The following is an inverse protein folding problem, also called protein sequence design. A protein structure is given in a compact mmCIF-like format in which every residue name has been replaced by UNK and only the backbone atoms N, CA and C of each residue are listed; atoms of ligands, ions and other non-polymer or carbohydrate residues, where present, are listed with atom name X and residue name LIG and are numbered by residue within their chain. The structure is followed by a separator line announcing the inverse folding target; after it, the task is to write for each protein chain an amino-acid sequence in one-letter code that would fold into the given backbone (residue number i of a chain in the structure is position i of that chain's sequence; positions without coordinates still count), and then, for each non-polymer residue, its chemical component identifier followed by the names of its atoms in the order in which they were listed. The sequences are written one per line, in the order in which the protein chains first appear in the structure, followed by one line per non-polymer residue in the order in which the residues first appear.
data_IF_576003278589
#
_entry.id   IF_576003278589
#
_cell.length_a   1.000
_cell.length_b   1.000
_cell.length_c   1.000
_cell.angle_alpha   90.00
_cell.angle_beta   90.00
_cell.angle_gamma   90.00
#
_symmetry.space_group_name_H-M   'P 1'
#
loop_
_entity.id
_entity.type
_entity.pdbx_description
1 polymer ?
#
# COMPACT_ATOMS: atom_id res chain seq x y z
N UNK A 1 3.10 -11.14 13.84
CA UNK A 1 3.62 -12.96 14.10
C UNK A 1 4.43 -13.09 13.39
N UNK A 2 5.95 -13.29 14.28
CA UNK A 2 6.59 -13.87 13.87
C UNK A 2 6.86 -15.13 12.85
N UNK A 3 6.69 -15.50 11.59
CA UNK A 3 6.52 -16.86 11.06
C UNK A 3 7.91 -17.50 11.71
N UNK A 4 8.33 -18.28 12.60
CA UNK A 4 9.17 -19.25 12.60
C UNK A 4 9.64 -19.81 11.18
N UNK A 5 10.93 -19.77 10.76
CA UNK A 5 11.08 -20.43 9.64
C UNK A 5 11.98 -21.61 10.42
N UNK A 6 10.77 -22.82 10.30
CA UNK A 6 11.78 -24.06 10.87
C UNK A 6 12.74 -24.48 10.11
N UNK A 7 14.08 -24.27 11.18
CA UNK A 7 15.20 -24.53 10.24
C UNK A 7 14.98 -25.60 10.46
N UNK A 8 14.92 -26.49 9.10
CA UNK A 8 15.19 -28.37 8.96
C UNK A 8 16.34 -28.83 9.18
N UNK A 9 16.43 -29.59 10.60
CA UNK A 9 17.76 -30.05 11.32
C UNK A 9 18.61 -30.67 9.87
N UNK A 10 19.71 -30.60 9.34
CA UNK A 10 20.39 -31.56 8.73
C UNK A 10 20.19 -33.00 8.84
N UNK A 11 19.64 -33.59 7.95
CA UNK A 11 19.61 -35.12 8.36
C UNK A 11 20.67 -35.44 8.88
N UNK A 12 20.32 -36.67 10.21
CA UNK A 12 21.64 -37.44 10.83
C UNK A 12 22.35 -38.85 9.50
N UNK A 13 21.54 -38.82 8.54
CA UNK A 13 22.05 -39.78 7.61
C UNK A 13 22.97 -39.62 6.11
N UNK A 14 23.38 -38.49 6.32
CA UNK A 14 24.32 -37.83 5.40
C UNK A 14 25.48 -37.88 4.90
N UNK A 15 26.14 -38.77 4.17
CA UNK A 15 27.35 -39.25 4.43
C UNK A 15 28.66 -38.19 4.15
N UNK A 16 29.39 -38.20 5.15
CA UNK A 16 30.70 -36.98 5.19
C UNK A 16 30.95 -36.44 3.59
N UNK A 17 31.01 -37.56 2.79
CA UNK A 17 31.74 -37.82 1.38
C UNK A 17 30.18 -37.48 0.08
N UNK A 18 29.60 -36.91 1.07
CA UNK A 18 27.94 -36.79 0.23
C UNK A 18 28.26 -35.96 -1.49
N UNK A 19 28.63 -34.77 -1.30
CA UNK A 19 29.27 -34.15 -2.78
C UNK A 19 29.80 -34.89 -3.80
N UNK A 20 31.27 -35.51 -3.11
CA UNK A 20 32.18 -36.40 -4.06
C UNK A 20 31.57 -37.89 -4.53
N UNK A 21 30.54 -38.32 -3.52
CA UNK A 21 29.71 -39.40 -4.17
C UNK A 21 28.71 -38.84 -5.63
N UNK A 22 28.16 -37.48 -5.49
CA UNK A 22 27.17 -37.44 -6.31
C UNK A 22 28.21 -37.00 -7.54
N UNK A 23 28.87 -36.37 -7.29
CA UNK A 23 30.21 -36.25 -8.57
C UNK A 23 30.63 -37.39 -9.29
N UNK A 24 31.03 -38.29 -8.57
CA UNK A 24 30.79 -39.76 -9.35
C UNK A 24 30.14 -40.46 -9.99
N UNK A 25 28.76 -40.21 -9.21
CA UNK A 25 27.57 -40.64 -9.80
C UNK A 25 27.24 -40.57 -11.21
N UNK A 26 27.18 -38.63 -11.30
CA UNK A 26 26.57 -37.98 -12.43
C UNK A 26 27.60 -38.58 -13.55
N UNK A 27 28.97 -38.24 -12.94
CA UNK A 27 29.75 -38.62 -13.77
C UNK A 27 29.36 -40.30 -14.50
N UNK A 28 29.49 -41.22 -13.80
CA UNK A 28 29.03 -42.39 -14.03
C UNK A 28 27.85 -42.33 -15.29
N UNK A 29 27.08 -41.46 -14.79
CA UNK A 29 25.56 -41.88 -15.86
C UNK A 29 26.14 -41.42 -17.23
N UNK A 30 26.18 -40.13 -17.18
CA UNK A 30 26.64 -39.56 -18.46
C UNK A 30 28.16 -40.38 -18.96
N UNK A 31 28.82 -41.35 -18.32
CA UNK A 31 29.83 -42.21 -19.36
C UNK A 31 28.78 -43.31 -20.00
N UNK A 32 28.14 -44.00 -18.80
CA UNK A 32 27.39 -45.42 -19.22
C UNK A 32 26.51 -44.98 -20.74
N UNK A 33 25.96 -43.84 -20.54
CA UNK A 33 24.59 -43.35 -21.60
C UNK A 33 25.40 -42.92 -22.91
N UNK A 34 25.36 -43.47 -24.37
CA UNK A 34 25.88 -43.20 -25.57
C UNK A 34 25.06 -41.91 -26.30
N UNK A 35 23.56 -41.79 -25.58
CA UNK A 35 22.72 -40.60 -26.04
C UNK A 35 22.77 -39.97 -24.61
N UNK A 36 22.82 -38.51 -25.00
CA UNK A 36 22.77 -37.57 -23.92
C UNK A 36 21.82 -36.85 -23.87
N UNK A 37 20.83 -37.19 -24.47
CA UNK A 37 19.30 -36.83 -23.66
C UNK A 37 18.74 -37.58 -22.40
N UNK A 38 18.94 -39.31 -23.16
CA UNK A 38 18.84 -39.93 -22.04
C UNK A 38 19.38 -39.72 -20.73
N UNK A 39 20.82 -39.63 -20.65
CA UNK A 39 21.67 -38.89 -19.99
C UNK A 39 21.19 -38.08 -18.97
N UNK A 40 20.78 -37.01 -19.47
CA UNK A 40 20.65 -35.48 -19.29
C UNK A 40 19.38 -35.95 -18.13
N UNK A 41 18.29 -36.47 -19.21
CA UNK A 41 17.11 -37.21 -17.67
C UNK A 41 17.25 -37.46 -16.68
N UNK A 42 18.30 -38.74 -16.99
CA UNK A 42 18.61 -39.66 -15.47
C UNK A 42 19.46 -39.09 -14.76
N UNK A 43 20.12 -37.70 -15.00
CA UNK A 43 21.33 -36.85 -14.38
C UNK A 43 20.52 -36.18 -13.56
N UNK A 44 19.27 -35.55 -14.33
CA UNK A 44 18.35 -34.57 -13.43
C UNK A 44 17.65 -35.14 -12.21
N UNK A 45 16.82 -36.41 -12.40
CA UNK A 45 15.97 -37.36 -11.88
C UNK A 45 17.24 -37.83 -10.57
N UNK A 46 18.37 -38.24 -11.03
CA UNK A 46 19.03 -38.50 -9.79
C UNK A 46 19.93 -37.30 -8.80
N UNK A 47 19.90 -35.69 -9.20
CA UNK A 47 19.89 -35.04 -8.62
C UNK A 47 19.17 -34.28 -7.90
N UNK A 48 17.37 -33.84 -8.65
CA UNK A 48 16.52 -34.19 -7.64
C UNK A 48 16.39 -35.33 -6.96
N UNK A 49 16.11 -36.40 -7.16
CA UNK A 49 15.76 -37.55 -5.88
C UNK A 49 17.14 -37.20 -4.41
N UNK A 50 18.37 -37.06 -5.19
CA UNK A 50 19.14 -36.76 -3.37
C UNK A 50 19.56 -35.22 -3.05
N UNK A 51 18.89 -34.46 -3.99
CA UNK A 51 19.29 -33.06 -3.19
C UNK A 51 18.76 -32.23 -3.79
N UNK A 52 17.59 -32.41 -3.77
CA UNK A 52 15.75 -31.70 -4.36
C UNK A 52 15.39 -30.95 -3.00
N UNK A 53 16.01 -31.03 -1.44
CA UNK A 53 15.57 -30.05 -0.59
C UNK A 53 16.27 -28.88 -0.12
N UNK A 54 15.79 -27.93 0.46
CA UNK A 54 16.50 -26.89 0.91
C UNK A 54 17.92 -27.23 1.34
N UNK A 55 17.78 -28.17 2.57
CA UNK A 55 18.66 -28.61 3.16
C UNK A 55 20.05 -29.41 2.90
N UNK A 56 19.87 -29.85 1.13
CA UNK A 56 20.80 -31.05 0.69
C UNK A 56 21.29 -30.08 -0.39
N UNK A 57 20.87 -29.54 -1.30
CA UNK A 57 21.08 -28.55 -2.42
C UNK A 57 22.06 -27.81 -2.68
N UNK A 58 22.85 -27.85 -1.44
CA UNK A 58 24.27 -27.61 -1.16
C UNK A 58 25.41 -28.40 -1.53
N UNK A 59 25.00 -29.51 -1.60
CA UNK A 59 25.87 -30.67 -1.69
C UNK A 59 25.83 -31.21 -3.31
N UNK A 60 24.84 -30.82 -4.14
CA UNK A 60 24.82 -30.51 -5.17
C UNK A 60 26.15 -29.27 -6.11
N UNK A 61 25.75 -27.76 -5.34
CA UNK A 61 26.74 -26.94 -5.26
C UNK A 61 28.44 -27.03 -5.14
N UNK A 62 28.33 -27.95 -3.82
CA UNK A 62 30.04 -28.52 -3.63
C UNK A 62 30.29 -30.05 -4.83
N UNK A 63 29.41 -30.49 -4.93
CA UNK A 63 29.75 -31.49 -6.08
C UNK A 63 30.10 -31.05 -7.69
N UNK A 64 29.41 -29.64 -7.75
CA UNK A 64 30.44 -28.42 -9.16
C UNK A 64 30.88 -28.15 -8.77
N UNK A 65 31.50 -27.74 -8.04
CA UNK A 65 32.91 -27.17 -7.40
C UNK A 65 34.09 -27.92 -7.68
N UNK A 66 33.99 -28.85 -7.04
CA UNK A 66 34.69 -30.67 -6.84
C UNK A 66 35.05 -30.31 -8.57
N UNK A 67 33.97 -30.60 -9.44
CA UNK A 67 34.58 -30.87 -10.77
C UNK A 67 35.42 -29.74 -11.49
N UNK A 68 35.13 -28.31 -11.33
CA UNK A 68 35.58 -26.87 -11.59
C UNK A 68 37.11 -26.37 -11.47
N UNK A 69 37.16 -27.63 -9.97
CA UNK A 69 38.85 -27.44 -9.60
C UNK A 69 39.77 -28.47 -10.19
N UNK A 70 39.02 -29.41 -10.45
CA UNK A 70 40.06 -30.69 -11.18
C UNK A 70 40.80 -29.83 -12.36
N UNK A 71 40.40 -29.14 -13.35
CA UNK A 71 40.63 -28.79 -14.24
C UNK A 71 41.17 -29.34 -15.16
N UNK A 72 40.13 -30.21 -15.13
CA UNK A 72 40.18 -31.93 -16.17
C UNK A 72 38.90 -31.75 -17.28
N UNK A 73 39.15 -32.07 -18.40
CA UNK A 73 37.89 -32.92 -19.22
C UNK A 73 36.85 -33.22 -18.07
N UNK A 74 36.64 -32.90 -17.18
CA UNK A 74 35.48 -33.67 -15.94
C UNK A 74 34.76 -32.19 -15.90
N UNK A 75 35.40 -31.11 -16.24
CA UNK A 75 34.35 -29.77 -16.17
C UNK A 75 33.20 -29.62 -16.80
N UNK A 76 33.08 -30.39 -17.40
CA UNK A 76 31.95 -30.79 -18.81
C UNK A 76 30.80 -31.11 -17.78
N UNK A 77 31.17 -31.98 -16.72
CA UNK A 77 30.06 -32.79 -16.57
C UNK A 77 29.08 -31.48 -15.63
N UNK A 78 29.74 -30.43 -14.85
CA UNK A 78 29.08 -29.86 -13.64
C UNK A 78 28.33 -28.90 -14.77
N UNK A 79 28.32 -28.53 -16.36
CA UNK A 79 27.96 -27.94 -17.31
C UNK A 79 26.69 -28.64 -17.92
N UNK A 80 27.05 -30.15 -17.92
CA UNK A 80 26.13 -30.92 -18.79
C UNK A 80 24.92 -31.18 -17.52
N UNK A 81 25.18 -31.12 -16.17
CA UNK A 81 23.98 -31.15 -14.55
C UNK A 81 22.95 -30.32 -14.75
N UNK A 82 23.84 -28.77 -14.48
CA UNK A 82 23.27 -27.54 -15.05
C UNK A 82 21.95 -27.35 -16.56
N UNK A 83 22.71 -27.75 -17.51
CA UNK A 83 22.10 -28.19 -18.75
C UNK A 83 20.52 -28.92 -18.58
N UNK A 84 20.80 -30.16 -18.16
CA UNK A 84 19.46 -31.56 -17.79
C UNK A 84 18.75 -30.23 -16.90
N UNK A 85 18.87 -30.04 -15.18
CA UNK A 85 18.33 -29.44 -14.67
C UNK A 85 17.35 -28.60 -15.62
N UNK A 86 17.78 -26.88 -16.23
CA UNK A 86 17.05 -26.00 -17.00
C UNK A 86 16.62 -26.14 -17.97
N UNK A 87 16.72 -27.50 -18.50
CA UNK A 87 15.72 -28.11 -20.05
C UNK A 87 14.77 -28.83 -19.10
N UNK A 88 14.85 -29.46 -18.24
CA UNK A 88 13.63 -30.14 -17.45
C UNK A 88 12.76 -29.41 -16.64
N UNK A 89 12.77 -28.12 -16.05
CA UNK A 89 12.94 -26.56 -15.13
C UNK A 89 11.72 -26.07 -16.25
N UNK A 90 12.01 -25.83 -17.44
CA UNK A 90 10.89 -25.75 -18.56
C UNK A 90 9.27 -25.77 -18.51
N UNK A 91 9.42 -26.84 -18.46
CA UNK A 91 8.72 -28.01 -18.54
C UNK A 91 7.66 -29.04 -17.52
N UNK A 92 8.58 -28.84 -15.95
CA UNK A 92 8.36 -29.66 -14.99
C UNK A 92 8.66 -28.50 -13.79
N UNK A 93 7.35 -28.14 -12.80
CA UNK A 93 7.92 -27.21 -11.81
C UNK A 93 8.31 -27.78 -10.71
N UNK A 94 8.95 -28.93 -10.19
CA UNK A 94 9.62 -29.65 -9.40
C UNK A 94 11.01 -29.00 -9.65
N UNK A 95 11.20 -29.27 -11.28
CA UNK A 95 12.72 -28.89 -11.50
C UNK A 95 13.06 -27.84 -11.52
N UNK A 96 11.79 -26.61 -11.53
CA UNK A 96 11.78 -25.14 -11.92
C UNK A 96 12.00 -24.43 -10.19
N UNK A 97 11.47 -25.46 -9.05
CA UNK A 97 11.40 -24.99 -7.61
C UNK A 97 12.96 -25.13 -7.32
N UNK A 98 13.53 -26.28 -8.28
CA UNK A 98 14.90 -26.74 -7.36
C UNK A 98 15.35 -26.00 -8.32
N UNK A 99 15.67 -25.02 -9.74
CA UNK A 99 16.59 -24.60 -9.71
C UNK A 99 16.62 -23.07 -8.68
N UNK A 100 15.34 -22.50 -8.49
CA UNK A 100 15.20 -21.32 -7.65
C UNK A 100 15.82 -21.76 -6.30
N UNK A 101 15.78 -23.45 -5.69
CA UNK A 101 16.37 -23.53 -4.62
C UNK A 101 17.79 -23.26 -4.40
N UNK A 102 18.95 -23.98 -5.62
CA UNK A 102 20.06 -23.98 -6.13
C UNK A 102 20.50 -22.43 -6.19
N UNK A 103 19.92 -21.51 -6.96
CA UNK A 103 20.20 -20.16 -6.65
C UNK A 103 19.95 -19.55 -5.42
N UNK A 104 19.15 -19.61 -4.65
CA UNK A 104 18.98 -19.35 -3.86
C UNK A 104 20.13 -19.84 -2.34
N UNK A 105 20.31 -20.91 -2.62
CA UNK A 105 21.48 -21.44 -1.98
C UNK A 105 22.78 -20.66 -2.27
N UNK A 106 22.76 -20.85 -3.79
CA UNK A 106 24.28 -19.86 -3.80
C UNK A 106 23.97 -18.33 -3.41
N UNK A 107 23.32 -17.80 -3.54
CA UNK A 107 23.42 -16.09 -2.77
C UNK A 107 23.32 -16.04 -1.12
N UNK A 108 22.34 -17.04 -0.46
CA UNK A 108 23.16 -17.19 0.76
C UNK A 108 23.99 -17.37 1.13
N UNK A 109 25.13 -18.64 0.52
CA UNK A 109 26.34 -18.74 0.72
C UNK A 109 27.29 -17.70 0.51
N UNK A 110 26.84 -17.12 -1.15
CA UNK A 110 27.37 -15.59 -1.36
C UNK A 110 27.75 -14.32 -0.33
N UNK A 111 26.40 -14.10 0.56
CA UNK A 111 26.34 -13.09 1.09
C UNK A 111 26.42 -13.49 2.79
N UNK A 112 27.01 -14.87 3.14
CA UNK A 112 27.58 -15.29 4.17
C UNK A 112 28.70 -15.17 4.45
N UNK A 113 29.48 -15.12 3.17
CA UNK A 113 31.07 -15.66 3.05
C UNK A 113 31.32 -17.16 3.54
N UNK A 114 30.38 -17.95 3.14
CA UNK A 114 30.27 -19.55 3.47
C UNK A 114 32.02 -19.90 2.86
N UNK A 115 32.73 -19.23 1.84
CA UNK A 115 33.87 -19.81 1.42
C UNK A 115 34.74 -18.60 1.33
N UNK A 116 35.95 -19.57 0.95
CA UNK A 116 37.13 -17.72 0.91
C UNK A 116 37.12 -17.86 -0.62
N UNK A 117 37.09 -16.38 -0.82
CA UNK A 117 37.75 -16.01 -2.34
C UNK A 117 38.05 -16.61 -2.85
N UNK A 118 38.59 -16.39 -4.21
CA UNK A 118 39.94 -16.67 -5.05
C UNK A 118 40.52 -15.27 -5.69
N UNK A 119 41.83 -15.46 -6.39
CA UNK A 119 41.86 -14.98 -6.37
C UNK A 119 42.32 -14.85 -8.11
N UNK A 120 41.99 -13.67 -8.86
CA UNK A 120 42.21 -13.65 -10.61
C UNK A 120 42.63 -12.52 -10.84
N UNK A 121 44.01 -12.65 -11.94
CA UNK A 121 44.49 -11.70 -12.71
C UNK A 121 44.76 -10.62 -11.32
N UNK A 122 45.19 -10.89 -10.05
CA UNK A 122 45.06 -10.06 -8.75
C UNK A 122 43.66 -9.03 -8.59
N UNK A 123 42.54 -9.77 -8.72
CA UNK A 123 41.33 -9.61 -8.49
C UNK A 123 41.07 -10.54 -7.74
N UNK A 124 39.84 -10.26 -6.54
CA UNK A 124 39.58 -11.40 -5.54
C UNK A 124 38.32 -11.16 -5.96
N UNK A 125 37.58 -12.52 -6.57
CA UNK A 125 36.18 -12.69 -6.58
C UNK A 125 36.00 -14.04 -5.72
N UNK A 126 34.46 -13.60 -5.10
CA UNK A 126 33.61 -14.90 -4.27
C UNK A 126 33.83 -16.28 -5.28
N UNK A 127 34.21 -17.51 -4.38
CA UNK A 127 34.31 -18.94 -4.80
C UNK A 127 32.85 -19.07 -5.65
N UNK A 128 31.56 -18.67 -5.39
CA UNK A 128 30.61 -18.99 -5.91
C UNK A 128 30.39 -18.21 -6.82
N UNK A 129 30.84 -16.36 -7.14
CA UNK A 129 30.87 -15.75 -8.56
C UNK A 129 31.50 -16.95 -9.45
N UNK A 130 32.98 -17.22 -8.89
CA UNK A 130 33.32 -18.43 -10.11
C UNK A 130 32.91 -19.60 -10.31
N UNK A 131 32.26 -20.20 -9.67
CA UNK A 131 31.72 -21.53 -9.94
C UNK A 131 29.94 -21.33 -10.99
N UNK A 132 29.33 -20.12 -10.58
CA UNK A 132 28.48 -19.51 -11.88
C UNK A 132 29.12 -19.51 -13.03
N UNK A 133 30.35 -18.62 -12.89
CA UNK A 133 31.05 -17.91 -13.88
C UNK A 133 31.27 -19.48 -14.93
N UNK A 134 32.39 -20.23 -14.70
CA UNK A 134 32.56 -20.95 -15.22
C UNK A 134 31.78 -22.15 -15.49
N UNK A 135 30.59 -22.63 -14.77
CA UNK A 135 29.64 -22.98 -15.03
C UNK A 135 29.19 -22.66 -16.61
N UNK A 136 28.36 -21.43 -16.90
CA UNK A 136 27.76 -20.69 -17.72
C UNK A 136 28.92 -20.56 -18.77
N UNK A 137 30.61 -20.82 -18.93
CA UNK A 137 31.35 -20.49 -19.90
C UNK A 137 31.59 -21.69 -20.79
N UNK A 138 31.43 -23.19 -19.34
CA UNK A 138 31.25 -24.20 -19.87
C UNK A 138 30.50 -24.68 -20.50
N UNK A 139 29.17 -24.49 -20.12
CA UNK A 139 28.12 -24.62 -21.34
C UNK A 139 28.09 -23.77 -22.87
N UNK A 140 28.89 -22.52 -22.50
CA UNK A 140 28.93 -21.92 -23.68
C UNK A 140 29.73 -22.38 -24.84
N UNK A 141 30.79 -23.32 -24.03
CA UNK A 141 32.11 -24.07 -24.48
C UNK A 141 31.68 -25.31 -25.11
N UNK A 142 30.39 -26.35 -24.65
CA UNK A 142 29.99 -27.62 -25.18
C UNK A 142 29.10 -26.88 -26.28
N UNK A 143 28.18 -26.21 -26.38
CA UNK A 143 27.64 -25.31 -27.41
C UNK A 143 27.18 -23.85 -27.35
N UNK A 144 27.49 -23.23 -28.32
CA UNK A 144 27.25 -21.90 -28.23
C UNK A 144 25.65 -21.57 -27.83
N UNK A 145 24.59 -22.77 -28.47
CA UNK A 145 23.49 -22.24 -28.72
C UNK A 145 22.81 -22.40 -26.68
N UNK A 146 23.91 -23.18 -26.02
CA UNK A 146 23.51 -22.90 -25.01
C UNK A 146 24.18 -21.30 -23.77
N UNK A 147 23.74 -20.63 -25.00
CA UNK A 147 24.01 -19.46 -24.07
C UNK A 147 22.64 -18.21 -23.74
N UNK A 148 21.71 -19.18 -24.25
CA UNK A 148 20.55 -18.90 -24.25
C UNK A 148 19.83 -19.36 -22.69
N UNK A 149 20.25 -20.78 -22.69
CA UNK A 149 19.94 -21.49 -21.29
C UNK A 149 20.91 -20.63 -20.20
N UNK A 150 21.72 -20.50 -20.56
CA UNK A 150 22.85 -20.09 -19.59
C UNK A 150 22.67 -18.34 -19.02
N UNK A 151 21.68 -17.34 -19.99
CA UNK A 151 21.22 -16.53 -19.99
C UNK A 151 19.70 -16.26 -19.11
N UNK A 152 19.24 -17.42 -19.00
CA UNK A 152 17.75 -17.89 -18.34
C UNK A 152 17.74 -17.79 -16.82
N UNK A 153 18.90 -18.75 -16.84
CA UNK A 153 19.75 -19.25 -15.29
C UNK A 153 20.15 -17.52 -14.90
N UNK A 154 20.35 -16.72 -15.43
CA UNK A 154 20.97 -15.83 -14.81
C UNK A 154 20.01 -14.72 -14.53
N UNK A 155 19.09 -14.93 -15.56
CA UNK A 155 17.83 -13.62 -15.32
C UNK A 155 17.55 -14.47 -13.99
N UNK A 156 17.04 -15.63 -13.54
CA UNK A 156 16.64 -15.98 -12.01
C UNK A 156 17.82 -15.79 -11.34
N UNK A 157 18.68 -15.81 -10.90
CA UNK A 157 19.78 -15.27 -10.39
C UNK A 157 19.41 -12.96 -10.11
N UNK A 158 19.42 -12.92 -11.33
CA UNK A 158 18.74 -10.86 -10.89
C UNK A 158 17.64 -11.18 -10.25
N UNK A 159 16.52 -11.79 -10.90
CA UNK A 159 14.88 -11.65 -9.99
C UNK A 159 15.34 -12.08 -8.92
N UNK A 160 15.98 -13.33 -8.28
CA UNK A 160 15.81 -13.57 -6.44
C UNK A 160 16.79 -13.06 -6.06
N UNK A 161 18.15 -12.23 -6.39
CA UNK A 161 18.61 -11.18 -5.83
C UNK A 161 18.28 -10.18 -5.82
N UNK A 162 17.53 -9.98 -6.39
CA UNK A 162 16.84 -8.64 -6.18
C UNK A 162 15.55 -8.42 -5.20
N UNK A 163 15.01 -9.81 -5.39
CA UNK A 163 13.73 -9.70 -4.22
C UNK A 163 14.43 -10.13 -2.94
N UNK A 164 15.62 -10.39 -2.87
CA UNK A 164 16.49 -10.64 -1.47
C UNK A 164 17.29 -9.40 -0.86
N UNK A 165 17.58 -8.19 -1.88
CA UNK A 165 17.94 -6.87 -1.70
C UNK A 165 16.52 -6.18 -1.40
N UNK A 166 15.63 -6.22 -2.05
CA UNK A 166 14.19 -5.38 -0.93
C UNK A 166 14.00 -6.37 -0.40
N UNK A 167 13.79 -7.28 0.76
CA UNK A 167 13.42 -8.09 2.00
C UNK A 167 14.59 -7.08 2.88
N UNK A 168 16.11 -7.10 2.35
CA UNK A 168 17.24 -6.50 3.29
C UNK A 168 16.50 -5.36 3.62
N UNK A 169 16.44 -4.42 2.55
CA UNK A 169 15.97 -3.09 2.50
C UNK A 169 14.42 -2.90 3.18
N UNK A 170 13.27 -3.56 3.21
CA UNK A 170 12.50 -3.59 3.85
C UNK A 170 12.57 -4.14 5.45
N UNK A 171 13.69 -4.84 5.55
CA UNK A 171 13.98 -5.37 7.55
C UNK A 171 14.72 -4.10 8.17
N UNK A 172 15.56 -4.02 6.95
CA UNK A 172 16.31 -2.62 7.36
C UNK A 172 15.57 -1.23 7.80
N UNK A 173 14.68 -1.10 7.37
CA UNK A 173 13.59 -0.07 7.71
C UNK A 173 13.02 -0.08 8.98
N UNK A 174 12.43 -1.86 9.30
CA UNK A 174 11.49 -1.79 10.82
C UNK A 174 12.98 -1.80 11.59
N UNK A 175 13.89 -2.98 11.44
CA UNK A 175 14.84 -3.67 12.46
C UNK A 175 16.11 -2.86 12.83
N UNK A 176 16.43 -1.80 11.55
CA UNK A 176 17.86 -1.15 11.64
C UNK A 176 18.64 -1.59 11.31
N UNK A 177 18.91 -3.22 11.35
CA UNK A 177 19.89 -3.72 10.70
C UNK A 177 19.52 -4.58 8.94
N UNK A 178 20.20 -4.86 8.41
CA UNK A 178 20.20 -6.00 6.93
C UNK A 178 20.57 -7.04 7.27
N UNK A 179 20.00 -7.73 6.18
CA UNK A 179 20.27 -8.94 6.05
C UNK A 179 21.45 -9.34 5.02
N UNK A 180 21.67 -8.24 4.19
CA UNK A 180 22.81 -8.45 3.48
C UNK A 180 24.10 -7.71 3.85
N UNK A 181 25.39 -7.51 4.23
CA UNK A 181 25.88 -6.61 4.53
C UNK A 181 26.58 -5.22 3.48
N UNK A 182 26.33 -4.13 3.97
CA UNK A 182 26.35 -3.02 3.46
C UNK A 182 27.59 -3.01 2.31
N UNK A 183 28.54 -3.49 2.47
CA UNK A 183 29.43 -2.90 1.64
C UNK A 183 30.11 -4.28 0.21
N UNK A 184 28.91 -5.10 0.18
CA UNK A 184 29.18 -6.22 -0.67
C UNK A 184 28.42 -5.69 -2.19
N UNK A 185 28.61 -6.37 -3.45
CA UNK A 185 28.78 -6.65 -4.86
C UNK A 185 27.65 -7.19 -4.92
N UNK A 186 26.32 -7.02 -5.83
CA UNK A 186 25.88 -8.04 -6.22
C UNK A 186 26.31 -8.84 -7.29
N UNK A 187 25.93 -10.18 -6.75
CA UNK A 187 27.10 -11.53 -7.24
C UNK A 187 26.39 -11.31 -9.11
N UNK A 188 25.30 -10.73 -9.29
CA UNK A 188 24.83 -11.21 -10.90
C UNK A 188 25.77 -10.37 -11.36
N UNK A 189 26.01 -9.26 -10.55
CA UNK A 189 27.47 -7.98 -11.21
C UNK A 189 28.96 -8.39 -11.29
N UNK A 190 28.72 -8.93 -10.31
CA UNK A 190 30.15 -10.08 -9.61
C UNK A 190 31.03 -10.57 -10.75
N UNK A 191 29.20 -11.88 -10.97
CA UNK A 191 29.39 -12.50 -12.38
C UNK A 191 29.92 -12.40 -13.70
N UNK A 192 28.95 -10.97 -14.31
CA UNK A 192 29.72 -10.38 -15.47
C UNK A 192 31.05 -10.06 -15.76
N UNK A 193 31.50 -9.27 -14.20
CA UNK A 193 32.90 -8.38 -13.95
C UNK A 193 33.42 -9.67 -13.84
N UNK A 194 33.66 -11.11 -13.77
CA UNK A 194 34.73 -12.32 -13.41
C UNK A 194 34.98 -12.98 -15.06
N UNK A 195 33.64 -13.38 -15.65
CA UNK A 195 33.10 -13.40 -17.10
C UNK A 195 33.74 -12.33 -18.21
N UNK A 196 33.72 -10.93 -17.61
CA UNK A 196 34.44 -10.64 -18.47
C UNK A 196 35.84 -10.73 -18.50
N UNK A 197 36.84 -10.41 -17.30
CA UNK A 197 38.08 -10.76 -16.74
C UNK A 197 38.56 -12.05 -17.82
N UNK A 198 38.01 -13.06 -18.10
CA UNK A 198 38.02 -14.47 -18.51
C UNK A 198 38.04 -14.29 -19.83
N UNK A 199 37.42 -13.17 -20.44
CA UNK A 199 37.38 -13.06 -21.77
C UNK A 199 38.15 -12.29 -22.60
N UNK A 200 39.17 -11.82 -21.39
CA UNK A 200 40.53 -10.54 -22.02
C UNK A 200 41.62 -11.75 -22.66
N UNK A 201 41.61 -11.29 -23.99
CA UNK A 201 42.61 -12.08 -24.60
C UNK A 201 43.32 -10.76 -25.31
N UNK A 202 44.75 -10.73 -25.23
CA UNK A 202 45.66 -10.18 -25.65
C UNK A 202 46.56 -10.71 -26.77
N UNK A 203 45.83 -10.46 -28.22
CA UNK A 203 46.53 -10.67 -29.26
C UNK A 203 48.33 -10.49 -29.54
N UNK A 204 49.11 -11.18 -29.33
CA UNK A 204 50.92 -10.76 -29.93
C UNK A 204 50.48 -9.90 -31.03
N UNK A 205 51.24 -8.77 -31.56
CA UNK A 205 51.26 -8.20 -32.81
C UNK A 205 52.29 -8.83 -33.82
N UNK A 206 53.27 -10.04 -33.53
CA UNK A 206 53.16 -10.85 -34.29
C UNK A 206 52.27 -11.86 -34.62
N UNK A 207 51.28 -12.58 -34.24
CA UNK A 207 50.38 -13.49 -34.65
C UNK A 207 49.19 -13.09 -35.21
N UNK A 208 49.42 -12.81 -36.56
CA UNK A 208 48.47 -11.87 -37.58
C UNK A 208 47.35 -12.65 -38.01
N UNK A 209 47.00 -13.90 -37.63
CA UNK A 209 46.03 -14.92 -37.86
C UNK A 209 45.47 -15.98 -36.72
N UNK A 210 45.94 -15.51 -35.44
CA UNK A 210 45.20 -16.47 -33.86
C UNK A 210 43.95 -15.76 -33.70
N UNK A 211 42.89 -16.28 -34.35
CA UNK A 211 41.39 -16.47 -33.77
C UNK A 211 41.25 -16.66 -32.32
N UNK A 212 40.74 -15.61 -31.94
CA UNK A 212 40.43 -15.13 -30.00
C UNK A 212 39.76 -16.74 -29.27
N UNK A 213 41.03 -17.56 -28.81
CA UNK A 213 40.03 -18.89 -28.06
C UNK A 213 38.67 -17.84 -27.15
N UNK A 214 38.84 -17.14 -26.69
CA UNK A 214 37.93 -16.68 -25.90
C UNK A 214 36.60 -15.82 -26.09
N UNK A 215 36.81 -15.94 -27.60
CA UNK A 215 35.61 -14.82 -28.14
C UNK A 215 34.35 -15.41 -27.62
N UNK A 216 33.47 -16.83 -27.74
CA UNK A 216 32.39 -17.48 -26.94
C UNK A 216 32.45 -16.74 -25.75
N UNK A 217 33.31 -16.48 -24.91
CA UNK A 217 33.40 -16.05 -24.06
C UNK A 217 32.82 -14.69 -23.72
N UNK A 218 33.53 -13.61 -24.59
CA UNK A 218 33.28 -12.05 -24.74
C UNK A 218 31.78 -12.17 -25.24
N UNK A 219 31.42 -13.03 -26.18
CA UNK A 219 29.79 -13.05 -26.84
C UNK A 219 28.94 -13.47 -25.68
N UNK A 220 29.05 -14.26 -24.55
CA UNK A 220 28.26 -14.72 -23.38
C UNK A 220 28.06 -13.22 -22.39
N UNK A 221 29.39 -13.03 -22.49
CA UNK A 221 29.39 -11.70 -21.00
C UNK A 221 28.73 -10.12 -21.67
N UNK A 222 28.59 -10.39 -23.03
CA UNK A 222 27.64 -9.38 -23.82
C UNK A 222 26.48 -9.60 -23.59
N UNK A 223 26.04 -10.55 -24.03
CA UNK A 223 24.39 -11.44 -23.67
C UNK A 223 24.13 -10.97 -22.01
N UNK A 224 24.57 -11.35 -21.47
CA UNK A 224 24.51 -11.25 -19.95
C UNK A 224 24.22 -9.98 -19.79
N UNK A 225 24.95 -9.08 -20.20
CA UNK A 225 25.00 -7.65 -19.75
C UNK A 225 23.51 -6.72 -20.08
N UNK A 226 23.62 -7.36 -21.61
CA UNK A 226 22.24 -6.90 -22.23
C UNK A 226 21.12 -7.55 -21.09
N UNK A 227 21.17 -8.68 -21.22
CA UNK A 227 19.60 -9.49 -20.05
C UNK A 227 19.83 -8.79 -18.24
N UNK A 228 20.89 -8.23 -18.51
CA UNK A 228 20.79 -7.67 -16.83
C UNK A 228 19.98 -6.38 -16.86
N UNK A 229 20.26 -5.49 -18.27
CA UNK A 229 19.27 -4.29 -18.43
C UNK A 229 18.32 -4.47 -18.44
N UNK A 230 17.63 -5.40 -19.09
CA UNK A 230 16.29 -5.67 -19.37
C UNK A 230 15.78 -6.38 -18.03
N UNK A 231 15.90 -7.43 -17.75
CA UNK A 231 15.43 -7.84 -16.77
C UNK A 231 15.37 -6.81 -15.41
N UNK A 232 16.53 -5.83 -14.92
CA UNK A 232 16.35 -5.14 -13.71
C UNK A 232 15.40 -4.25 -13.97
N UNK A 233 14.92 -3.57 -15.40
CA UNK A 233 14.23 -2.77 -15.75
C UNK A 233 12.56 -3.11 -15.99
N UNK A 234 12.37 -4.50 -15.88
CA UNK A 234 11.32 -5.51 -15.98
C UNK A 234 10.98 -5.27 -14.62
N UNK A 235 11.79 -5.87 -13.07
CA UNK A 235 11.53 -5.87 -12.03
C UNK A 235 11.28 -4.44 -11.54
N UNK A 236 11.50 -3.64 -11.50
CA UNK A 236 11.74 -1.90 -11.31
C UNK A 236 10.31 -2.04 -11.81
N UNK A 237 9.64 -1.85 -12.99
CA UNK A 237 8.71 -1.30 -13.82
C UNK A 237 7.43 -2.27 -12.99
N UNK A 238 7.55 -3.57 -12.87
CA UNK A 238 6.67 -4.78 -12.08
C UNK A 238 6.13 -3.83 -10.65
N UNK A 239 7.32 -3.81 -9.89
CA UNK A 239 7.68 -3.39 -8.69
C UNK A 239 6.55 -1.85 -8.92
N UNK A 240 6.73 -0.62 -9.39
CA UNK A 240 6.29 0.64 -9.44
C UNK A 240 4.75 0.47 -9.95
N UNK A 241 4.20 -0.41 -10.47
CA UNK A 241 3.26 -0.95 -10.93
C UNK A 241 2.19 -1.64 -9.88
N UNK A 242 2.79 -2.91 -8.91
CA UNK A 242 2.43 -3.05 -7.53
C UNK A 242 2.12 -2.26 -6.81
N UNK A 243 3.10 -1.15 -6.20
CA UNK A 243 2.74 -0.26 -5.75
C UNK A 243 1.66 0.43 -5.95
N UNK A 244 1.44 1.29 -6.84
CA UNK A 244 0.76 2.38 -7.56
C UNK A 244 -0.74 0.88 -7.18
N UNK A 245 -0.98 0.04 -7.40
CA UNK A 245 -1.71 -0.82 -7.28
C UNK A 245 -2.44 -0.58 -5.95
N UNK A 246 -1.64 -1.06 -4.92
CA UNK A 246 -1.71 -0.92 -3.59
C UNK A 246 -2.11 0.33 -3.05
N UNK A 247 -1.39 1.26 -3.36
CA UNK A 247 -1.97 2.94 -3.15
C UNK A 247 -3.26 3.16 -3.62
N UNK A 248 -3.63 2.85 -4.95
CA UNK A 248 -4.62 2.96 -5.54
C UNK A 248 -6.09 2.10 -4.55
N UNK A 249 -5.62 1.19 -4.43
CA UNK A 249 -6.36 0.34 -3.10
C UNK A 249 -6.42 1.00 -1.67
N UNK A 250 -5.56 1.26 -1.41
CA UNK A 250 -5.25 2.05 0.25
C UNK A 250 -6.61 3.93 -0.05
N UNK A 251 -6.12 3.93 -1.32
CA UNK A 251 -7.32 5.21 -1.30
C UNK A 251 -8.54 5.09 -1.11
N UNK A 252 -8.62 4.08 -2.37
CA UNK A 252 -10.28 3.00 -2.06
C UNK A 252 -10.63 2.97 -0.50
N UNK A 253 -9.79 2.56 -0.08
CA UNK A 253 -10.43 2.11 1.42
C UNK A 253 -10.46 3.28 2.17
N UNK A 254 -10.20 4.32 2.41
CA UNK A 254 -9.63 5.65 2.72
C UNK A 254 -11.21 6.64 2.11
N UNK A 255 -11.91 6.38 0.93
CA UNK A 255 -13.09 6.55 0.71
C UNK A 255 -14.10 6.34 1.20
N UNK A 256 -15.48 6.79 0.99
CA UNK A 256 -16.53 6.92 1.33
C UNK A 256 -17.24 5.72 0.66
N UNK A 257 -17.56 4.80 1.33
CA UNK A 257 -18.33 3.25 -0.15
C UNK A 257 -19.57 4.19 -0.46
N UNK A 258 -19.99 3.75 -2.11
CA UNK A 258 -21.22 3.72 -2.32
C UNK A 258 -22.48 3.22 -1.79
N UNK A 259 -22.21 2.75 -0.78
CA UNK A 259 -23.36 2.47 0.41
C UNK A 259 -23.88 3.13 1.40
N UNK A 260 -22.42 3.69 2.15
CA UNK A 260 -22.37 4.47 3.22
C UNK A 260 -22.90 6.01 2.16
N UNK A 261 -22.72 6.56 1.21
CA UNK A 261 -22.75 7.71 0.55
C UNK A 261 -24.34 7.63 0.13
N UNK A 262 -25.34 6.28 -0.54
CA UNK A 262 -26.57 6.03 -0.06
C UNK A 262 -27.35 6.40 1.13
N UNK A 263 -27.08 5.49 2.21
CA UNK A 263 -27.73 5.61 3.52
C UNK A 263 -27.43 6.91 3.94
N UNK A 264 -26.77 7.86 3.70
CA UNK A 264 -26.72 9.24 4.57
C UNK A 264 -27.65 10.58 3.32
N UNK A 265 -28.05 10.21 2.29
CA UNK A 265 -28.65 11.11 1.64
C UNK A 265 -30.59 11.05 2.79
N UNK A 266 -31.10 10.52 2.90
CA UNK A 266 -32.32 10.89 4.12
C UNK A 266 -31.47 11.91 5.15
N UNK A 267 -30.33 11.80 5.91
CA UNK A 267 -29.46 12.27 7.20
C UNK A 267 -29.77 13.47 6.55
N UNK A 268 -28.98 13.86 5.37
CA UNK A 268 -28.86 15.10 4.62
C UNK A 268 -30.00 15.73 4.41
N UNK A 269 -30.71 15.11 3.39
CA UNK A 269 -32.39 15.89 3.34
C UNK A 269 -33.29 16.49 4.81
N UNK A 270 -33.32 15.28 5.47
CA UNK A 270 -34.02 15.86 6.79
C UNK A 270 -33.23 16.74 7.64
N UNK A 271 -31.88 16.85 7.82
CA UNK A 271 -30.77 17.97 8.28
C UNK A 271 -31.19 19.01 7.44
N UNK A 272 -31.38 19.30 6.12
CA UNK A 272 -31.73 20.27 5.66
C UNK A 272 -32.62 21.16 5.97
N UNK A 273 -34.01 20.08 6.62
CA UNK A 273 -35.33 20.58 6.56
C UNK A 273 -35.37 21.28 8.22
N UNK A 274 -34.60 20.29 9.06
CA UNK A 274 -34.61 21.15 10.56
C UNK A 274 -33.49 22.15 10.72
N UNK A 275 -32.31 22.18 9.96
CA UNK A 275 -31.30 23.71 9.61
C UNK A 275 -32.47 24.77 9.42
N UNK A 276 -33.47 24.72 8.05
CA UNK A 276 -34.01 25.96 8.02
C UNK A 276 -34.99 26.09 8.74
N UNK A 277 -35.71 25.11 9.77
CA UNK A 277 -36.31 25.30 10.60
C UNK A 277 -35.92 26.21 12.13
N UNK A 278 -34.71 25.54 12.30
CA UNK A 278 -34.03 26.37 13.58
C UNK A 278 -33.39 27.90 12.78
N UNK A 279 -33.01 28.07 11.71
CA UNK A 279 -32.56 29.12 11.21
C UNK A 279 -33.93 30.54 11.38
N UNK A 280 -35.41 29.47 11.10
CA UNK A 280 -36.69 30.49 11.68
C UNK A 280 -36.83 30.29 12.79
N UNK A 281 -36.52 29.60 13.81
CA UNK A 281 -36.71 29.11 14.99
C UNK A 281 -36.12 30.54 15.95
N UNK A 282 -34.90 30.88 15.80
CA UNK A 282 -34.41 31.47 16.40
C UNK A 282 -34.60 32.95 16.36
N UNK A 283 -35.44 33.75 15.54
CA UNK A 283 -36.24 34.87 15.23
C UNK A 283 -37.43 34.32 16.26
N UNK A 284 -38.02 33.54 15.64
CA UNK A 284 -39.29 33.61 16.23
C UNK A 284 -39.32 33.51 17.84
N UNK A 285 -38.86 32.80 18.22
CA UNK A 285 -38.55 32.18 19.77
C UNK A 285 -38.09 33.73 20.64
N UNK A 286 -37.19 34.41 19.49
CA UNK A 286 -36.77 35.89 20.07
C UNK A 286 -37.61 36.82 20.53
N UNK A 287 -38.79 37.12 19.49
CA UNK A 287 -39.61 37.63 19.25
C UNK A 287 -40.69 37.46 20.38
N UNK A 288 -40.92 36.34 20.41
CA UNK A 288 -42.10 35.89 21.58
C UNK A 288 -41.27 35.79 22.85
N UNK A 289 -40.04 36.07 23.23
CA UNK A 289 -39.69 35.99 24.16
C UNK A 289 -39.38 37.49 24.77
N UNK A 290 -39.45 38.20 23.75
CA UNK A 290 -39.17 39.56 23.81
C UNK A 290 -41.01 40.06 23.87
N UNK A 291 -42.17 40.17 23.44
CA UNK A 291 -43.39 40.30 23.82
C UNK A 291 -43.60 39.51 25.14
N UNK A 292 -43.28 37.95 25.24
CA UNK A 292 -43.49 38.02 26.82
C UNK A 292 -43.29 38.98 28.07
N UNK A 293 -41.40 39.12 28.11
CA UNK A 293 -40.76 40.34 28.82
C UNK A 293 -41.85 41.70 28.81
N UNK A 294 -42.00 42.01 28.01
CA UNK A 294 -42.95 43.26 27.64
C UNK A 294 -44.10 43.34 28.34
N UNK A 295 -44.56 42.42 27.72
CA UNK A 295 -46.09 42.20 28.64
C UNK A 295 -45.73 42.26 30.68
N UNK A 296 -44.06 41.27 30.63
CA UNK A 296 -44.59 41.32 32.19
C UNK A 296 -43.96 42.50 33.05
N UNK A 297 -42.97 43.15 32.08
CA UNK A 297 -42.54 44.34 32.16
C UNK A 297 -43.56 45.02 32.60
N UNK A 298 -44.89 45.49 31.54
CA UNK A 298 -45.98 46.05 31.73
C UNK A 298 -46.40 45.70 32.66
N UNK A 299 -47.36 44.81 33.19
CA UNK A 299 -47.91 44.00 34.49
C UNK A 299 -47.31 45.01 35.88
N UNK A 300 -46.09 44.66 36.02
CA UNK A 300 -45.01 45.34 36.66
C UNK A 300 -45.36 46.79 36.48
N UNK A 301 -45.07 47.39 36.02
CA UNK A 301 -45.18 49.15 35.81
C UNK A 301 -46.56 49.53 36.74
N UNK A 302 -47.88 48.97 35.50
CA UNK A 302 -49.44 49.00 36.16
C UNK A 302 -49.12 48.54 37.41
N UNK A 303 -48.99 47.79 38.47
CA UNK A 303 -48.79 47.15 39.99
C UNK A 303 -48.06 48.30 40.50
N UNK A 304 -47.00 48.89 39.85
CA UNK A 304 -46.30 50.07 40.88
C UNK A 304 -46.75 51.68 40.79
N UNK A 305 -47.81 51.86 39.39
CA UNK A 305 -48.23 53.05 39.15
C UNK A 305 -49.75 52.78 40.51
N UNK A 306 -50.15 51.89 40.44
CA UNK A 306 -51.36 51.64 41.68
C UNK A 306 -51.09 51.57 43.04
N UNK A 307 -50.11 51.13 43.18
CA UNK A 307 -48.72 51.57 44.52
C UNK A 307 -49.13 52.88 44.97
N UNK A 308 -48.02 53.84 43.90
CA UNK A 308 -48.25 55.15 44.05
C UNK A 308 -49.30 55.76 44.38
N UNK A 309 -50.60 55.78 43.48
CA UNK A 309 -51.84 56.25 43.37
C UNK A 309 -52.17 55.82 44.65
N UNK A 310 -52.37 54.94 45.31
CA UNK A 310 -53.00 54.57 46.86
C UNK A 310 -51.97 55.27 48.12
N UNK A 311 -50.58 55.11 47.69
CA UNK A 311 -49.55 56.04 48.33
C UNK A 311 -50.26 57.72 48.43
N UNK A 312 -50.46 58.30 47.40
CA UNK A 312 -50.52 59.58 47.14
C UNK A 312 -52.31 60.06 47.39
N UNK A 313 -53.02 58.96 47.86
CA UNK A 313 -54.53 59.40 48.44
C UNK A 313 -55.00 59.82 46.67
N UNK A 314 -54.79 59.52 45.72
CA UNK A 314 -55.34 60.25 44.59
C UNK A 314 -56.12 59.10 44.01
N UNK A 315 -57.16 59.59 43.59
CA UNK A 315 -58.45 58.44 42.91
C UNK A 315 -59.41 57.76 44.00
N UNK A 316 -59.06 57.91 45.15
CA UNK A 316 -59.79 57.59 46.59
C UNK A 316 -59.10 56.03 46.47
N UNK A 317 -58.51 55.60 46.41
CA UNK A 317 -57.26 54.58 46.90
C UNK A 317 -56.83 54.25 48.18
N UNK A 318 -56.91 53.33 48.78
CA UNK A 318 -56.29 53.22 50.10
C UNK A 318 -55.25 52.83 49.41
N UNK A 319 -53.80 53.26 50.58
CA UNK A 319 -52.51 52.38 50.32
C UNK A 319 -52.64 51.35 50.34
N UNK A 320 -53.34 50.21 51.61
CA UNK A 320 -53.55 48.99 51.47
C UNK A 320 -54.27 48.40 50.25
N UNK A 321 -55.24 49.03 49.66
CA UNK A 321 -55.49 48.46 48.41
C UNK A 321 -54.66 48.52 47.36
N UNK A 322 -53.75 49.56 46.96
CA UNK A 322 -52.69 49.74 45.84
C UNK A 322 -51.38 48.75 46.19
N UNK A 323 -51.10 48.53 47.63
CA UNK A 323 -50.26 47.52 47.72
C UNK A 323 -50.77 46.11 47.69
N UNK A 324 -51.99 45.63 48.14
CA UNK A 324 -52.20 44.41 47.98
C UNK A 324 -52.43 44.44 45.85
N UNK A 325 -53.08 44.94 45.54
CA UNK A 325 -52.98 45.12 43.71
C UNK A 325 -51.58 45.23 43.57
N UNK A 326 -50.84 45.58 43.93
CA UNK A 326 -49.23 45.41 43.05
C UNK A 326 -48.59 44.10 43.58
N UNK A 327 -48.94 43.23 44.64
CA UNK A 327 -48.52 41.80 45.11
C UNK A 327 -49.32 40.74 44.31
N UNK A 328 -50.52 41.14 43.77
CA UNK A 328 -51.57 40.18 43.18
C UNK A 328 -50.65 40.60 41.70
N UNK A 329 -51.00 41.82 40.98
CA UNK A 329 -50.46 41.91 39.72
C UNK A 329 -49.06 41.37 39.21
N UNK A 330 -47.64 41.65 40.23
CA UNK A 330 -46.65 40.51 40.30
C UNK A 330 -46.60 39.17 40.59
N UNK A 331 -47.64 38.69 41.01
CA UNK A 331 -47.78 37.18 40.98
C UNK A 331 -48.44 36.78 40.27
N UNK A 332 -49.75 37.32 39.66
CA UNK A 332 -50.24 37.00 38.28
C UNK A 332 -49.99 36.97 37.42
N UNK A 333 -48.96 38.09 36.31
CA UNK A 333 -47.63 38.13 35.78
C UNK A 333 -46.49 37.65 35.64
N UNK A 334 -46.42 36.76 36.49
CA UNK A 334 -45.24 35.75 36.80
C UNK A 334 -45.79 34.50 36.40
N UNK A 335 -47.24 34.09 36.76
CA UNK A 335 -47.60 32.44 36.51
C UNK A 335 -48.12 32.53 35.07
N UNK A 336 -49.00 33.67 34.62
CA UNK A 336 -50.11 33.83 33.16
C UNK A 336 -48.79 33.71 32.00
N UNK A 337 -47.66 34.82 32.47
CA UNK A 337 -46.15 34.70 31.43
C UNK A 337 -45.17 33.72 31.59
N UNK A 338 -45.91 32.48 32.40
CA UNK A 338 -44.36 31.61 32.77
C UNK A 338 -44.36 31.07 31.51
N UNK A 339 -43.14 30.03 31.12
CA UNK A 339 -42.64 29.43 29.80
C UNK A 339 -43.39 28.20 30.04
N UNK A 340 -44.09 27.51 31.30
CA UNK A 340 -45.01 26.36 31.62
C UNK A 340 -46.02 26.59 30.82
N UNK A 341 -47.20 27.97 31.07
CA UNK A 341 -48.51 28.22 29.82
C UNK A 341 -48.08 28.75 28.76
N UNK A 342 -47.15 28.82 28.16
CA UNK A 342 -46.85 29.75 26.74
C UNK A 342 -46.82 28.68 26.05
N UNK A 343 -46.15 27.33 26.34
CA UNK A 343 -45.74 26.16 25.78
C UNK A 343 -46.39 26.28 24.36
N UNK A 344 -47.63 26.38 23.95
CA UNK A 344 -47.86 26.36 22.69
C UNK A 344 -47.30 27.38 21.70
N UNK A 345 -47.07 28.50 22.28
CA UNK A 345 -46.41 29.76 21.10
C UNK A 345 -44.58 29.43 21.49
N UNK A 346 -44.30 28.66 22.44
CA UNK A 346 -42.73 28.23 22.33
C UNK A 346 -43.11 26.90 20.98
N UNK A 347 -41.85 27.33 20.08
CA UNK A 347 -41.39 26.23 18.95
C UNK A 347 -41.10 25.05 19.96
N UNK A 348 -40.99 24.38 19.24
CA UNK A 348 -40.34 22.96 19.74
C UNK A 348 -38.91 22.62 19.68
N UNK A 349 -37.69 22.36 20.68
CA UNK A 349 -36.41 22.30 20.24
C UNK A 349 -36.09 21.12 19.73
N UNK A 350 -35.70 21.60 18.21
CA UNK A 350 -35.36 20.59 17.50
C UNK A 350 -33.72 20.22 17.40
N UNK A 351 -32.89 21.13 18.07
CA UNK A 351 -31.46 21.49 17.78
C UNK A 351 -31.17 20.07 18.22
N UNK A 352 -30.99 18.94 19.10
CA UNK A 352 -30.80 17.51 18.99
C UNK A 352 -31.24 16.69 17.63
N UNK A 353 -32.34 16.84 17.27
CA UNK A 353 -32.19 16.06 16.06
C UNK A 353 -31.76 16.48 14.96
N UNK A 354 -31.17 18.03 14.85
CA UNK A 354 -30.67 18.05 13.79
C UNK A 354 -29.27 18.39 14.13
N UNK A 355 -28.59 17.87 14.80
CA UNK A 355 -26.58 17.68 15.54
C UNK A 355 -26.95 15.84 15.25
N UNK A 356 -27.64 15.21 15.82
CA UNK A 356 -27.80 13.64 15.49
C UNK A 356 -27.95 13.95 13.53
N UNK A 357 -29.00 14.65 13.15
CA UNK A 357 -28.72 14.49 11.24
C UNK A 357 -27.71 14.74 10.64
N UNK A 358 -26.72 15.71 11.48
CA UNK A 358 -25.75 16.94 11.16
C UNK A 358 -24.43 15.58 10.92
N UNK A 359 -24.04 14.95 12.11
CA UNK A 359 -23.23 14.49 12.71
C UNK A 359 -23.28 13.05 12.04
N UNK A 360 -24.68 12.56 11.36
CA UNK A 360 -24.72 11.25 10.80
C UNK A 360 -23.71 11.67 9.27
N UNK A 361 -24.11 12.95 8.80
CA UNK A 361 -23.58 12.97 7.49
C UNK A 361 -22.36 13.14 7.60
N UNK A 362 -21.77 14.09 8.37
CA UNK A 362 -20.56 14.44 8.50
C UNK A 362 -19.35 13.52 8.55
N UNK A 363 -19.68 12.31 9.35
CA UNK A 363 -18.91 11.25 9.14
C UNK A 363 -19.04 10.79 8.55
N UNK A 364 -19.59 10.35 6.97
CA UNK A 364 -20.07 10.22 5.73
C UNK A 364 -19.05 11.16 4.91
N UNK A 365 -19.26 12.60 5.06
CA UNK A 365 -18.55 13.63 4.41
C UNK A 365 -16.97 13.79 4.55
N UNK A 366 -16.34 13.24 5.66
CA UNK A 366 -14.96 13.85 5.62
C UNK A 366 -14.25 12.36 4.87
N UNK A 367 -14.73 11.44 4.60
CA UNK A 367 -14.28 10.48 3.35
C UNK A 367 -14.83 10.13 1.93
N UNK A 368 -15.47 11.54 1.62
CA UNK A 368 -16.26 11.55 0.59
C UNK A 368 -14.88 12.27 -0.10
N UNK A 369 -14.09 11.86 -1.58
CA UNK A 369 -13.09 12.81 -2.72
C UNK A 369 -14.26 14.33 -2.77
N UNK A 370 -13.50 14.91 -3.28
CA UNK A 370 -14.48 16.29 -4.37
C UNK A 370 -15.55 15.51 -5.48
N UNK A 371 -14.88 14.78 -6.21
CA UNK A 371 -16.12 14.15 -7.21
C UNK A 371 -17.31 13.60 -6.42
N UNK A 372 -17.08 12.35 -5.68
CA UNK A 372 -17.92 11.98 -4.68
C UNK A 372 -19.39 13.01 -4.12
N UNK A 373 -18.81 14.09 -3.34
CA UNK A 373 -19.33 15.42 -2.97
C UNK A 373 -19.84 16.06 -4.07
N UNK A 374 -19.27 16.62 -4.62
CA UNK A 374 -20.13 16.85 -6.31
C UNK A 374 -20.96 16.17 -7.04
N UNK A 375 -21.06 15.28 -6.97
CA UNK A 375 -22.09 13.89 -7.57
C UNK A 375 -22.96 13.68 -6.50
N UNK A 376 -22.93 14.00 -5.16
CA UNK A 376 -24.01 13.93 -3.91
C UNK A 376 -24.81 15.12 -3.98
N UNK A 377 -23.88 16.05 -4.21
CA UNK A 377 -24.80 17.40 -4.26
C UNK A 377 -25.56 17.95 -5.70
N UNK A 378 -25.16 17.26 -6.75
CA UNK A 378 -25.85 17.32 -8.03
C UNK A 378 -27.33 16.34 -7.72
N UNK A 379 -27.23 15.68 -7.10
CA UNK A 379 -28.24 14.63 -6.59
C UNK A 379 -29.38 15.18 -5.87
N UNK A 380 -28.70 15.82 -4.60
CA UNK A 380 -29.79 15.94 -3.59
C UNK A 380 -30.33 17.26 -4.00
N UNK A 381 -29.51 18.05 -4.91
CA UNK A 381 -30.34 19.47 -5.91
C UNK A 381 -31.09 18.74 -6.57
N UNK A 382 -31.36 18.16 -7.39
CA UNK A 382 -32.30 17.62 -8.29
C UNK A 382 -33.21 16.70 -7.37
N UNK A 383 -33.09 16.83 -6.32
CA UNK A 383 -34.39 15.72 -5.53
C UNK A 383 -35.54 16.23 -5.02
N UNK A 384 -36.69 15.82 -5.21
CA UNK A 384 -37.91 16.86 -5.28
C UNK A 384 -37.84 17.30 -3.31
N UNK A 385 -38.00 17.02 -3.17
CA UNK A 385 -38.09 16.85 -1.36
C UNK A 385 -37.67 18.25 -0.82
N UNK A 386 -35.82 18.45 -1.81
CA UNK A 386 -34.99 19.60 -1.51
C UNK A 386 -35.56 20.70 -1.88
N UNK A 387 -36.36 20.77 -2.95
CA UNK A 387 -36.59 21.58 -4.11
C UNK A 387 -37.28 23.00 -3.06
N UNK A 388 -38.12 22.92 -1.85
CA UNK A 388 -38.67 23.74 -1.14
C UNK A 388 -37.26 24.54 -0.10
N UNK A 389 -36.04 24.29 -0.64
CA UNK A 389 -35.14 24.37 0.13
C UNK A 389 -33.80 24.63 -0.40
N UNK A 390 -33.33 24.86 -1.80
CA UNK A 390 -32.80 24.99 -2.48
C UNK A 390 -31.58 25.88 -2.14
N UNK A 391 -32.42 27.01 -2.11
CA UNK A 391 -31.48 28.36 -2.04
C UNK A 391 -30.41 27.96 -0.59
N UNK A 392 -30.86 27.23 0.36
CA UNK A 392 -30.21 26.85 1.81
C UNK A 392 -29.52 25.36 2.06
N UNK A 393 -29.46 24.96 0.48
CA UNK A 393 -28.32 24.12 0.32
C UNK A 393 -26.87 24.75 0.99
N UNK A 394 -26.34 25.44 -0.21
CA UNK A 394 -24.72 26.03 0.33
C UNK A 394 -24.41 26.71 1.46
N UNK A 395 -25.51 27.32 2.16
CA UNK A 395 -25.52 27.71 3.78
C UNK A 395 -25.28 26.50 4.65
N UNK A 396 -26.49 25.09 4.35
CA UNK A 396 -26.50 23.98 5.36
C UNK A 396 -24.93 23.20 5.15
N UNK A 397 -24.36 23.25 3.70
CA UNK A 397 -23.17 22.70 3.97
C UNK A 397 -21.86 23.45 4.24
N UNK A 398 -21.81 24.90 4.26
CA UNK A 398 -21.28 25.80 5.31
C UNK A 398 -21.45 25.61 6.85
N UNK A 399 -22.07 25.32 7.43
CA UNK A 399 -23.02 25.24 8.85
C UNK A 399 -22.65 23.75 8.92
N UNK A 400 -22.60 22.51 8.35
CA UNK A 400 -22.53 21.08 7.95
C UNK A 400 -20.54 21.04 8.79
N UNK A 401 -20.01 21.96 7.92
CA UNK A 401 -18.54 22.00 7.83
C UNK A 401 -17.81 22.79 8.95
N UNK A 402 -18.80 24.09 9.78
CA UNK A 402 -18.20 24.88 10.73
C UNK A 402 -17.99 24.25 12.41
N UNK A 403 -19.12 23.05 11.86
CA UNK A 403 -19.35 21.64 13.60
C UNK A 403 -19.09 20.68 13.22
N UNK A 404 -17.82 20.52 12.67
CA UNK A 404 -16.93 19.27 12.11
C UNK A 404 -16.17 19.47 13.25
N UNK A 405 -15.22 18.43 14.48
CA UNK A 405 -14.69 19.07 15.39
C UNK A 405 -13.06 18.96 15.03
N UNK A 406 -12.60 18.34 14.12
CA UNK A 406 -11.48 18.36 13.41
C UNK A 406 -11.36 18.11 11.89
N UNK A 407 -11.04 19.63 11.30
CA UNK A 407 -10.96 20.01 10.06
C UNK A 407 -10.10 19.03 9.20
N UNK A 408 -9.06 19.23 9.59
CA UNK A 408 -7.28 18.39 9.47
C UNK A 408 -7.87 16.58 8.78
N UNK A 409 -8.66 16.48 9.48
CA UNK A 409 -9.38 14.91 9.19
C UNK A 409 -10.18 15.05 7.59
N UNK A 410 -10.26 15.53 6.70
CA UNK A 410 -11.41 15.56 5.81
C UNK A 410 -9.82 15.36 4.61
N UNK A 411 -11.03 14.31 3.99
CA UNK A 411 -10.32 14.11 2.77
C UNK A 411 -10.34 15.47 1.83
N UNK A 412 -11.17 16.26 1.85
CA UNK A 412 -11.50 17.39 0.87
C UNK A 412 -10.52 18.51 1.10
N UNK A 413 -10.00 19.06 0.41
CA UNK A 413 -9.64 20.53 1.47
C UNK A 413 -10.15 21.49 1.06
N UNK A 414 -10.09 22.86 2.08
CA UNK A 414 -10.99 24.12 2.48
C UNK A 414 -10.93 24.75 0.98
N UNK A 415 -9.84 24.78 0.24
CA UNK A 415 -10.35 25.61 -1.16
C UNK A 415 -11.32 25.11 -2.11
N UNK A 416 -11.00 23.79 -2.09
CA UNK A 416 -12.13 22.49 -2.97
C UNK A 416 -13.47 22.65 -2.14
N UNK A 417 -13.68 22.69 -0.97
CA UNK A 417 -14.80 22.99 -0.63
C UNK A 417 -15.69 24.41 -0.51
N UNK A 418 -15.16 25.36 -0.97
CA UNK A 418 -15.29 26.27 -1.14
C UNK A 418 -15.78 26.33 -2.74
N UNK A 419 -15.09 25.87 -3.52
CA UNK A 419 -14.85 25.80 -4.98
C UNK A 419 -16.52 24.91 -5.16
N UNK A 420 -16.48 23.74 -4.36
CA UNK A 420 -17.82 23.27 -4.36
C UNK A 420 -19.07 23.60 -3.99
N UNK A 421 -18.69 24.56 -3.20
CA UNK A 421 -20.23 25.68 -2.41
C UNK A 421 -20.63 26.38 -3.28
N UNK A 422 -19.49 26.75 -4.16
CA UNK A 422 -20.06 28.03 -5.25
C UNK A 422 -20.12 27.31 -6.48
N UNK A 423 -20.10 26.01 -6.97
CA UNK A 423 -20.51 25.31 -7.84
C UNK A 423 -22.14 24.87 -7.33
N UNK A 424 -22.16 24.26 -6.43
CA UNK A 424 -23.36 24.04 -5.72
C UNK A 424 -24.81 25.08 -5.97
N UNK A 425 -23.99 26.76 -5.55
CA UNK A 425 -24.52 27.56 -5.56
C UNK A 425 -25.23 28.34 -6.85
N UNK A 426 -24.42 28.00 -8.60
CA UNK A 426 -24.38 28.08 -9.37
C UNK A 426 -25.32 26.67 -10.23
N UNK A 427 -25.72 25.92 -9.49
CA UNK A 427 -26.47 24.92 -9.85
C UNK A 427 -28.06 24.60 -9.26
N UNK A 428 -27.88 25.22 -8.17
CA UNK A 428 -29.16 25.84 -7.78
C UNK A 428 -29.56 26.59 -7.99
N UNK A 429 -29.29 27.93 -8.39
CA UNK A 429 -28.93 29.02 -9.30
C UNK A 429 -30.55 28.93 -10.76
N UNK A 430 -29.27 27.56 -11.79
CA UNK A 430 -30.06 27.02 -12.66
C UNK A 430 -31.13 26.24 -12.72
N UNK A 431 -31.23 25.65 -11.38
CA UNK A 431 -32.72 24.67 -10.80
C UNK A 431 -33.68 25.25 -10.97
N UNK A 432 -33.73 26.29 -10.26
CA UNK A 432 -34.82 27.69 -10.07
C UNK A 432 -35.02 28.22 -11.50
N UNK A 433 -34.31 28.60 -12.18
CA UNK A 433 -34.84 28.89 -13.63
C UNK A 433 -35.53 27.81 -14.39
N UNK A 434 -35.19 26.36 -14.01
CA UNK A 434 -35.74 25.59 -14.86
C UNK A 434 -35.22 25.80 -16.03
N UNK A 435 -33.86 25.69 -16.01
CA UNK A 435 -32.70 25.34 -16.96
C UNK A 435 -32.39 23.83 -16.63
#
# INVERSE_FOLDING_TARGET
MAEEETEVTVDEDVPENFAALIARDLMVIFQKQMDLDTASVEAAAYIWKNTGTTGKVGYFIDATEMWLETQSAEVKYAALCWLAIANQSANNEDYDTFLHMMINSILKGYYNLEKPDIEWKGKKYSTYTSIVSNIFINMVGLNPTNGEIASNIFSSFIRNEMDLLAKSKDEEKDTGSSIIPTDMQDLYDDVISYISDRAIFKSSPMSGTEENPNEHIQDLCERLRSNRRFIMQEVINERALEKRKQLELDLKNQLASAEEIVMVDPKFTDGLSLFVKEKRYNFKYLSVEKVRMTLQLLGSITGAVYFLLGFMGYLGVHWVDGFVVCLVMLGLVRIFLSRKQLKLFYPTDISKELEENSTAFINVMRNMSQEQMEHFMVRQIKLERNQKYLTMVPEYVKYLYAIIPDRKSMMISVDELSELVENSEIEVAKQLRGQ
#
